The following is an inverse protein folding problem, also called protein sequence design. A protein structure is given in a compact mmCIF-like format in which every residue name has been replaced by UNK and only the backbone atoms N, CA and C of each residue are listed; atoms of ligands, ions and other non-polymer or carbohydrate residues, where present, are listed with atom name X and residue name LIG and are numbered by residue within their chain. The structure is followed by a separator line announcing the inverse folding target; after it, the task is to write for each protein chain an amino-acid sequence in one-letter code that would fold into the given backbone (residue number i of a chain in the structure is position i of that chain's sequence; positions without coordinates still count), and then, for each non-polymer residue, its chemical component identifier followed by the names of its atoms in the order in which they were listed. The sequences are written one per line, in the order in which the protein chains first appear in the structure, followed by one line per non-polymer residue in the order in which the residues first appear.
data_IF_663036771500
#
_entry.id   IF_663036771500
#
_cell.length_a   1.000
_cell.length_b   1.000
_cell.length_c   1.000
_cell.angle_alpha   90.00
_cell.angle_beta   90.00
_cell.angle_gamma   90.00
#
_symmetry.space_group_name_H-M   'P 1'
#
loop_
_entity.id
_entity.type
_entity.pdbx_description
1 polymer ?
#
# COMPACT_ATOMS: atom_id res chain seq x y z
N UNK A 1 31.66 -1.41 -29.93
CA UNK A 1 30.44 -1.34 -29.29
C UNK A 1 30.62 -2.66 -28.11
N UNK A 2 31.30 -2.63 -27.17
CA UNK A 2 31.02 -2.95 -25.72
C UNK A 2 29.89 -4.13 -25.57
N UNK A 3 30.85 -4.96 -25.25
CA UNK A 3 30.73 -5.30 -23.88
C UNK A 3 29.01 -5.61 -23.39
N UNK A 4 29.29 -7.45 -23.38
CA UNK A 4 28.65 -7.64 -22.26
C UNK A 4 28.97 -9.45 -22.02
N UNK A 5 30.02 -9.93 -21.06
CA UNK A 5 30.83 -10.63 -20.47
C UNK A 5 29.91 -12.32 -19.87
N UNK A 6 29.01 -12.39 -20.71
CA UNK A 6 28.14 -13.53 -20.17
C UNK A 6 29.12 -14.90 -20.52
N UNK A 7 29.56 -15.69 -18.70
CA UNK A 7 30.67 -16.40 -18.71
C UNK A 7 29.80 -17.84 -19.09
N UNK A 8 29.74 -18.24 -20.08
CA UNK A 8 29.49 -19.38 -20.63
C UNK A 8 30.71 -20.34 -20.55
N UNK A 9 30.85 -20.10 -18.93
CA UNK A 9 31.79 -21.70 -18.48
C UNK A 9 31.60 -22.73 -19.42
N UNK A 10 32.28 -23.02 -20.39
CA UNK A 10 32.17 -24.54 -21.01
C UNK A 10 32.22 -25.64 -20.03
N UNK A 11 31.45 -25.97 -19.74
CA UNK A 11 31.53 -27.40 -18.69
C UNK A 11 31.87 -28.08 -19.77
N UNK A 12 33.25 -28.84 -19.00
CA UNK A 12 33.79 -29.63 -19.80
C UNK A 12 33.47 -30.93 -18.66
N UNK A 13 32.64 -31.75 -19.70
CA UNK A 13 32.37 -32.96 -18.99
C UNK A 13 33.11 -34.55 -19.56
N UNK A 14 33.31 -35.16 -18.83
CA UNK A 14 33.93 -36.13 -19.13
C UNK A 14 33.32 -37.52 -18.42
N UNK A 15 32.81 -38.09 -19.54
CA UNK A 15 32.03 -39.55 -19.54
C UNK A 15 32.81 -40.36 -19.97
N UNK A 16 33.05 -41.37 -18.26
CA UNK A 16 33.24 -42.87 -17.92
C UNK A 16 32.83 -43.87 -18.32
N UNK A 17 32.88 -44.54 -18.88
CA UNK A 17 32.48 -46.35 -19.15
C UNK A 17 32.69 -47.06 -18.22
N UNK A 18 31.61 -47.25 -16.46
CA UNK A 18 31.80 -48.38 -16.34
C UNK A 18 32.47 -49.44 -16.74
N UNK A 19 32.94 -50.66 -16.52
CA UNK A 19 33.68 -51.59 -16.33
C UNK A 19 31.80 -52.60 -16.28
N UNK A 20 30.91 -52.31 -16.34
CA UNK A 20 29.30 -53.09 -16.50
C UNK A 20 28.80 -53.04 -17.54
N UNK A 21 29.41 -51.86 -18.91
CA UNK A 21 29.00 -51.34 -19.86
C UNK A 21 27.74 -49.81 -19.41
N UNK A 22 27.59 -49.63 -18.42
CA UNK A 22 26.68 -48.43 -18.00
C UNK A 22 27.91 -47.10 -17.95
N UNK A 23 26.94 -46.00 -18.52
CA UNK A 23 28.15 -44.82 -18.41
C UNK A 23 27.60 -43.73 -16.77
N UNK A 24 28.76 -43.17 -16.41
CA UNK A 24 27.80 -42.63 -15.79
C UNK A 24 27.28 -41.28 -16.09
N UNK A 25 25.77 -41.07 -15.82
CA UNK A 25 25.10 -40.03 -15.87
C UNK A 25 25.47 -38.83 -15.80
N UNK A 26 26.36 -37.90 -16.11
CA UNK A 26 26.78 -36.64 -15.55
C UNK A 26 25.83 -35.82 -16.34
N UNK A 27 24.98 -35.07 -15.31
CA UNK A 27 23.58 -34.43 -15.41
C UNK A 27 24.31 -33.03 -16.22
N UNK A 28 23.83 -33.11 -18.10
CA UNK A 28 24.50 -32.37 -18.94
C UNK A 28 23.57 -31.13 -18.89
N UNK A 29 22.78 -31.36 -18.25
CA UNK A 29 21.71 -29.69 -18.08
C UNK A 29 21.75 -29.43 -16.22
N UNK A 30 22.16 -28.19 -16.09
CA UNK A 30 22.19 -27.91 -14.42
C UNK A 30 21.46 -26.58 -14.84
N UNK A 31 20.57 -26.54 -13.80
CA UNK A 31 20.14 -25.12 -13.65
C UNK A 31 20.46 -24.00 -13.91
N UNK A 32 20.35 -23.02 -14.19
CA UNK A 32 21.08 -21.62 -14.63
C UNK A 32 21.15 -21.17 -12.62
N UNK A 33 21.73 -19.77 -12.44
CA UNK A 33 21.24 -19.46 -11.05
C UNK A 33 20.76 -18.35 -11.93
N UNK A 34 19.60 -18.02 -11.54
CA UNK A 34 18.86 -16.82 -12.31
C UNK A 34 19.10 -15.62 -11.13
N UNK A 35 19.26 -15.75 -10.18
CA UNK A 35 19.81 -14.67 -9.16
C UNK A 35 21.29 -13.73 -9.14
N UNK A 36 21.67 -14.13 -10.56
CA UNK A 36 22.92 -13.63 -11.02
C UNK A 36 22.44 -12.20 -11.38
N UNK A 37 21.75 -12.34 -12.34
CA UNK A 37 21.07 -11.25 -13.50
C UNK A 37 19.93 -10.87 -12.70
N UNK A 38 18.95 -11.48 -12.16
CA UNK A 38 17.91 -10.91 -11.61
C UNK A 38 17.82 -10.35 -10.06
N UNK A 39 17.33 -9.42 -9.66
CA UNK A 39 18.03 -8.50 -8.77
C UNK A 39 16.27 -8.28 -7.91
N UNK A 40 15.79 -8.97 -6.37
CA UNK A 40 14.14 -9.09 -6.05
C UNK A 40 14.14 -7.32 -5.14
N UNK A 41 15.45 -6.27 -5.59
CA UNK A 41 15.39 -5.07 -5.20
C UNK A 41 15.52 -4.87 -3.91
N UNK A 42 15.76 -3.56 -3.10
CA UNK A 42 16.49 -3.81 -1.76
C UNK A 42 15.36 -4.22 -0.83
N UNK A 43 14.09 -5.17 -1.09
CA UNK A 43 13.10 -5.77 0.33
C UNK A 43 12.97 -6.74 -0.21
N UNK A 44 13.91 -7.22 -0.75
CA UNK A 44 13.64 -8.79 -1.03
C UNK A 44 15.10 -9.83 -1.22
N UNK A 45 15.20 -11.03 -0.63
CA UNK A 45 16.00 -11.74 -1.51
C UNK A 45 15.66 -12.54 -2.34
N UNK A 46 16.30 -12.79 -3.26
CA UNK A 46 16.61 -13.62 -4.39
C UNK A 46 16.85 -15.08 -3.93
N UNK A 47 15.47 -16.24 -4.61
CA UNK A 47 16.30 -17.64 -4.40
C UNK A 47 15.86 -17.92 -6.05
N UNK A 48 17.17 -18.74 -6.58
CA UNK A 48 16.88 -19.60 -7.53
C UNK A 48 15.44 -20.88 -7.52
N UNK A 49 15.11 -21.21 -8.04
CA UNK A 49 14.45 -22.57 -8.15
C UNK A 49 14.85 -23.57 -9.00
N UNK A 50 15.22 -24.38 -8.07
CA UNK A 50 15.40 -25.61 -9.23
C UNK A 50 14.93 -26.70 -10.58
N UNK A 51 13.57 -26.41 -10.05
CA UNK A 51 12.72 -26.78 -10.99
C UNK A 51 12.02 -26.21 -11.26
N UNK A 52 11.91 -24.98 -12.31
CA UNK A 52 11.03 -24.15 -12.68
C UNK A 52 9.89 -24.86 -12.84
N UNK A 53 9.10 -24.17 -12.37
CA UNK A 53 7.07 -24.63 -12.88
C UNK A 53 6.84 -23.55 -14.05
N UNK A 54 6.60 -23.24 -14.98
CA UNK A 54 6.67 -22.35 -15.78
C UNK A 54 7.09 -22.67 -17.38
N UNK A 55 6.51 -21.67 -18.06
CA UNK A 55 7.58 -21.60 -19.37
C UNK A 55 7.70 -20.49 -19.58
N UNK A 56 7.82 -19.41 -19.00
CA UNK A 56 8.20 -18.12 -18.77
C UNK A 56 9.50 -18.11 -17.55
N UNK A 57 10.37 -17.16 -18.04
CA UNK A 57 11.71 -16.63 -17.55
C UNK A 57 11.25 -16.19 -16.06
N UNK A 58 10.15 -15.60 -15.74
CA UNK A 58 9.57 -15.24 -14.38
C UNK A 58 9.50 -16.14 -13.28
N UNK A 59 9.31 -17.39 -14.01
CA UNK A 59 9.07 -18.79 -12.98
C UNK A 59 10.32 -19.38 -12.70
N UNK A 60 11.73 -19.34 -13.25
CA UNK A 60 12.49 -19.24 -12.71
C UNK A 60 13.06 -19.48 -11.35
N UNK A 61 12.69 -17.78 -10.59
CA UNK A 61 13.51 -17.29 -9.55
C UNK A 61 11.90 -17.07 -8.56
N UNK A 62 11.99 -16.64 -7.33
CA UNK A 62 11.51 -16.17 -6.64
C UNK A 62 11.81 -15.24 -5.47
N UNK A 63 11.50 -14.16 -5.08
CA UNK A 63 11.60 -12.83 -4.50
C UNK A 63 11.25 -13.59 -2.78
N UNK A 64 11.72 -13.92 -1.89
CA UNK A 64 11.75 -13.88 -0.28
C UNK A 64 11.76 -12.14 0.35
N UNK A 65 9.98 -12.08 -0.27
CA UNK A 65 10.24 -10.41 0.51
C UNK A 65 10.15 -10.53 1.63
N UNK A 66 10.98 -9.44 2.78
CA UNK A 66 10.45 -8.58 3.83
C UNK A 66 8.82 -8.18 4.32
N UNK A 67 8.88 -8.56 5.12
CA UNK A 67 7.71 -8.36 5.99
C UNK A 67 6.61 -6.63 5.81
N UNK A 68 5.60 -6.62 4.95
CA UNK A 68 5.25 -5.91 4.53
C UNK A 68 5.38 -5.61 2.86
N UNK A 69 6.00 -6.24 2.31
CA UNK A 69 6.33 -6.37 1.38
C UNK A 69 6.06 -7.30 -0.05
N UNK A 70 5.62 -7.45 -1.25
CA UNK A 70 4.92 -8.35 -1.80
C UNK A 70 5.53 -8.71 -3.32
N UNK A 71 5.84 -9.67 -3.93
CA UNK A 71 6.29 -10.01 -5.35
C UNK A 71 5.75 -9.49 -6.30
N UNK A 72 6.07 -8.26 -7.24
CA UNK A 72 5.41 -7.64 -8.37
C UNK A 72 6.11 -7.91 -9.45
N UNK A 73 5.51 -8.13 -10.21
CA UNK A 73 6.01 -8.15 -12.10
C UNK A 73 6.68 -6.49 -12.50
N UNK A 74 7.62 -6.30 -12.83
CA UNK A 74 8.06 -5.26 -13.40
C UNK A 74 8.82 -5.53 -14.21
N UNK A 75 8.27 -5.44 -15.81
CA UNK A 75 8.48 -5.95 -17.05
C UNK A 75 8.93 -7.21 -16.93
N UNK A 76 9.79 -7.60 -17.14
CA UNK A 76 10.17 -9.39 -16.94
C UNK A 76 11.30 -9.48 -15.79
N UNK A 77 10.72 -8.57 -14.71
CA UNK A 77 11.67 -9.45 -13.56
C UNK A 77 10.46 -9.06 -12.08
N UNK A 78 10.90 -9.85 -11.17
CA UNK A 78 10.11 -9.91 -10.35
C UNK A 78 11.45 -9.09 -9.26
N UNK A 79 10.06 -8.43 -8.42
CA UNK A 79 11.03 -7.07 -6.94
C UNK A 79 9.99 -7.17 -6.21
N UNK A 80 10.37 -6.84 -4.97
CA UNK A 80 9.61 -6.64 -3.81
C UNK A 80 9.26 -5.21 -3.52
N UNK A 81 7.81 -5.15 -3.78
CA UNK A 81 7.36 -3.75 -3.35
C UNK A 81 6.44 -3.90 -2.48
N UNK A 82 6.09 -2.28 -1.79
CA UNK A 82 5.59 -2.25 -0.43
C UNK A 82 3.87 -2.73 -0.51
N UNK A 83 3.60 -3.69 0.42
CA UNK A 83 2.37 -4.00 0.52
C UNK A 83 1.08 -3.01 0.16
N UNK A 84 -0.07 -2.55 -0.82
CA UNK A 84 -0.73 -1.55 -0.55
C UNK A 84 -1.78 -1.78 0.28
N UNK A 85 -1.67 -1.25 1.80
CA UNK A 85 -2.20 -0.92 2.69
C UNK A 85 -3.66 -0.46 2.75
N UNK A 86 -3.67 -0.14 1.97
CA UNK A 86 -5.41 1.01 1.63
C UNK A 86 -6.24 0.35 1.37
N UNK A 87 -7.36 0.19 2.49
CA UNK A 87 -8.38 -0.81 2.40
C UNK A 87 -9.32 0.39 1.55
N UNK A 88 -10.82 -0.17 0.64
CA UNK A 88 -11.82 0.74 -0.41
C UNK A 88 -12.08 1.86 0.52
N UNK A 89 -11.93 2.09 1.46
CA UNK A 89 -12.54 3.49 2.13
C UNK A 89 -12.25 3.94 3.68
N UNK A 90 -10.46 3.71 3.79
CA UNK A 90 -10.44 3.52 5.60
C UNK A 90 -10.73 5.02 5.83
N UNK A 91 -10.39 6.23 5.00
CA UNK A 91 -10.62 8.09 5.42
C UNK A 91 -12.16 8.33 5.30
N UNK A 92 -12.78 7.51 5.46
CA UNK A 92 -14.60 7.95 5.34
C UNK A 92 -15.14 8.44 4.17
N UNK A 93 -14.00 8.63 2.91
CA UNK A 93 -14.42 8.92 1.53
C UNK A 93 -14.10 10.76 1.58
N UNK A 94 -13.97 11.00 3.09
CA UNK A 94 -13.95 12.69 3.81
C UNK A 94 -11.81 12.99 3.53
N UNK A 95 -11.45 12.29 2.57
CA UNK A 95 -9.88 11.96 2.73
C UNK A 95 -9.08 11.55 1.43
N UNK A 96 -8.19 11.50 1.50
CA UNK A 96 -7.38 10.20 0.50
C UNK A 96 -6.39 9.50 1.93
N UNK A 97 -6.31 8.13 1.15
CA UNK A 97 -5.51 6.96 1.73
C UNK A 97 -4.06 7.20 1.36
N UNK A 98 -3.17 7.15 2.42
CA UNK A 98 -1.59 7.44 1.70
C UNK A 98 -1.34 5.88 2.22
N UNK A 99 -0.91 5.30 1.94
CA UNK A 99 0.03 3.70 1.92
C UNK A 99 0.85 4.20 2.36
N UNK A 100 1.25 3.46 3.72
CA UNK A 100 2.73 3.37 4.54
C UNK A 100 3.13 1.97 4.82
N UNK A 101 3.97 1.41 5.64
CA UNK A 101 4.70 0.20 5.67
C UNK A 101 4.25 -0.43 6.73
N UNK A 102 3.10 -1.50 6.49
CA UNK A 102 2.09 -1.92 7.08
C UNK A 102 1.33 -1.48 7.57
N UNK A 103 0.87 -0.54 7.45
CA UNK A 103 -0.16 0.61 7.66
C UNK A 103 -0.64 1.81 6.76
N UNK A 104 -1.83 2.18 7.26
CA UNK A 104 -1.56 3.11 6.18
C UNK A 104 -2.24 4.78 6.89
N UNK A 105 -2.19 6.35 6.62
CA UNK A 105 -2.81 7.13 6.60
C UNK A 105 -3.89 7.95 5.81
N UNK A 106 -4.29 8.63 6.83
CA UNK A 106 -5.54 9.64 5.71
C UNK A 106 -4.63 10.90 5.89
N UNK A 107 -5.14 11.50 4.79
CA UNK A 107 -5.08 12.84 4.35
C UNK A 107 -6.68 13.81 4.58
N UNK A 108 -6.89 14.16 5.66
CA UNK A 108 -8.08 14.71 5.53
C UNK A 108 -8.65 15.74 5.38
N UNK A 109 -9.40 16.03 4.44
CA UNK A 109 -10.10 17.35 4.16
C UNK A 109 -10.46 18.34 5.42
N UNK A 110 -10.38 19.47 4.89
CA UNK A 110 -10.82 20.67 5.70
C UNK A 110 -12.24 20.31 6.60
N UNK A 111 -12.00 20.91 7.70
CA UNK A 111 -12.83 20.19 8.57
C UNK A 111 -12.82 19.14 9.67
N UNK A 112 -12.19 18.13 8.85
CA UNK A 112 -11.32 16.92 9.53
C UNK A 112 -10.31 16.81 10.62
N UNK A 113 -10.40 16.21 11.49
CA UNK A 113 -8.83 15.84 12.25
C UNK A 113 -8.41 14.39 12.07
N UNK A 114 -7.09 13.93 12.01
CA UNK A 114 -6.55 12.82 12.02
C UNK A 114 -6.87 12.22 13.25
N UNK A 115 -7.04 10.35 13.72
CA UNK A 115 -7.33 9.94 14.43
C UNK A 115 -6.85 8.93 14.73
N UNK A 116 -6.09 8.32 15.57
CA UNK A 116 -5.62 6.41 15.28
C UNK A 116 -6.72 5.86 15.91
N UNK A 117 -6.83 4.14 15.34
CA UNK A 117 -7.90 3.53 15.24
C UNK A 117 -7.43 2.90 16.45
N UNK A 118 -8.06 2.47 17.43
CA UNK A 118 -8.55 1.74 19.03
C UNK A 118 -7.57 0.88 18.87
N UNK A 119 -8.04 -0.30 17.35
CA UNK A 119 -7.58 -1.61 17.10
C UNK A 119 -6.37 -1.89 16.22
N UNK A 120 -6.06 -0.49 15.85
CA UNK A 120 -4.73 -0.23 14.84
C UNK A 120 -4.29 0.76 15.61
N UNK A 121 -3.20 0.60 16.03
CA UNK A 121 -2.28 1.96 16.61
C UNK A 121 -1.56 2.55 15.57
N UNK A 122 -1.32 1.84 14.78
CA UNK A 122 -0.57 2.57 13.32
C UNK A 122 -1.67 2.82 12.38
N UNK A 123 -2.87 3.04 12.18
CA UNK A 123 -3.77 2.95 11.31
C UNK A 123 -4.16 4.45 11.42
N UNK A 124 -4.62 5.13 11.33
CA UNK A 124 -4.97 6.86 11.08
C UNK A 124 -6.60 7.02 10.17
N UNK A 125 -7.27 7.66 10.79
CA UNK A 125 -8.51 7.89 9.86
C UNK A 125 -9.42 8.96 9.79
N UNK A 126 -10.11 9.69 9.51
CA UNK A 126 -10.36 10.56 9.42
C UNK A 126 -12.04 11.19 10.50
N UNK A 127 -11.80 11.66 11.40
CA UNK A 127 -13.34 11.86 12.09
C UNK A 127 -13.14 13.69 11.95
N UNK A 128 -14.64 14.02 11.94
CA UNK A 128 -15.21 15.70 12.39
C UNK A 128 -14.33 16.38 13.29
N UNK A 129 -13.96 17.71 12.95
CA UNK A 129 -13.88 18.62 14.07
C UNK A 129 -15.10 18.71 14.48
N UNK A 130 -14.76 18.71 15.76
CA UNK A 130 -16.09 19.15 16.27
C UNK A 130 -15.70 20.51 16.93
N UNK A 131 -16.70 21.63 16.78
CA UNK A 131 -16.66 22.81 16.98
C UNK A 131 -17.12 23.27 18.41
N UNK A 132 -16.59 24.10 19.01
CA UNK A 132 -16.83 24.26 20.55
C UNK A 132 -18.30 24.53 20.78
N UNK A 133 -18.81 24.97 22.20
CA UNK A 133 -20.20 25.74 21.90
C UNK A 133 -20.37 27.03 21.96
N UNK A 134 -20.98 27.24 21.03
CA UNK A 134 -21.28 28.57 20.42
C UNK A 134 -21.25 29.60 21.74
N UNK A 135 -21.16 31.19 21.39
CA UNK A 135 -20.94 31.85 22.76
C UNK A 135 -22.75 32.18 22.72
N UNK A 136 -23.07 32.30 24.37
CA UNK A 136 -24.33 32.98 24.46
C UNK A 136 -24.21 34.51 23.77
N UNK A 137 -24.92 34.48 23.03
CA UNK A 137 -25.40 36.14 22.92
C UNK A 137 -26.78 36.60 23.26
N UNK A 138 -26.84 37.95 24.23
CA UNK A 138 -28.18 38.11 24.63
C UNK A 138 -29.37 37.91 23.77
N UNK A 139 -30.38 37.37 24.15
CA UNK A 139 -31.48 37.21 23.10
C UNK A 139 -31.56 36.00 22.26
N UNK A 140 -30.27 35.38 21.99
CA UNK A 140 -30.10 34.15 21.40
C UNK A 140 -30.72 32.84 21.89
N UNK A 141 -31.98 32.50 20.99
CA UNK A 141 -31.70 31.08 21.84
C UNK A 141 -31.53 29.85 20.85
N UNK A 142 -30.63 28.72 21.08
CA UNK A 142 -29.89 27.37 20.25
C UNK A 142 -31.20 26.65 20.89
N UNK A 143 -31.80 26.16 20.18
CA UNK A 143 -32.83 25.37 19.66
C UNK A 143 -31.97 23.96 19.54
N UNK A 144 -30.56 23.12 20.34
CA UNK A 144 -29.91 22.09 19.38
C UNK A 144 -30.59 20.97 20.00
N UNK A 145 -31.10 20.49 18.80
CA UNK A 145 -31.40 18.66 19.14
C UNK A 145 -30.48 17.82 19.40
N UNK A 146 -30.72 17.25 20.61
CA UNK A 146 -29.46 16.43 21.53
C UNK A 146 -29.63 15.24 20.14
N UNK A 147 -28.35 15.12 19.02
CA UNK A 147 -27.87 13.90 18.56
C UNK A 147 -28.07 14.11 16.95
N UNK A 148 -28.44 15.20 16.44
CA UNK A 148 -28.65 15.81 15.22
C UNK A 148 -27.15 15.46 14.48
N UNK A 149 -27.13 14.50 13.78
CA UNK A 149 -25.19 14.29 13.35
C UNK A 149 -25.40 14.77 12.18
N UNK A 150 -26.53 16.07 11.76
CA UNK A 150 -26.25 17.21 10.74
C UNK A 150 -25.42 18.05 10.92
N UNK A 151 -23.85 18.28 10.04
CA UNK A 151 -23.57 19.22 10.06
C UNK A 151 -24.12 20.83 9.74
N UNK A 152 -25.86 20.76 9.78
CA UNK A 152 -26.55 21.61 9.27
C UNK A 152 -26.35 22.89 10.29
N UNK A 153 -25.83 23.68 9.25
CA UNK A 153 -25.75 25.37 10.23
C UNK A 153 -27.16 25.50 10.92
N UNK A 154 -27.00 25.52 12.27
CA UNK A 154 -28.45 25.88 13.09
C UNK A 154 -28.97 27.41 12.70
N UNK A 155 -30.24 27.16 12.10
CA UNK A 155 -30.75 28.94 11.79
C UNK A 155 -30.94 29.17 13.54
N UNK A 156 -30.63 30.07 14.16
CA UNK A 156 -31.18 30.99 15.13
C UNK A 156 -32.16 31.75 14.81
N UNK A 157 -33.09 31.01 14.95
CA UNK A 157 -34.57 31.90 14.88
C UNK A 157 -34.70 32.64 16.33
N UNK A 158 -34.34 33.71 15.85
CA UNK A 158 -34.99 35.44 16.88
C UNK A 158 -36.35 35.15 16.97
N UNK A 159 -36.87 34.62 18.53
CA UNK A 159 -37.94 34.61 19.01
C UNK A 159 -38.18 36.28 19.15
N UNK A 160 -39.34 36.97 18.26
CA UNK A 160 -39.85 38.30 17.95
C UNK A 160 -38.94 39.33 17.23
N UNK A 161 -38.57 39.60 16.19
CA UNK A 161 -38.98 40.62 15.17
C UNK A 161 -38.78 40.03 13.79
N UNK A 162 -39.66 40.44 12.98
CA UNK A 162 -39.14 40.75 11.49
C UNK A 162 -38.02 39.55 10.86
N UNK A 163 -38.33 38.17 10.41
CA UNK A 163 -37.22 37.77 9.27
C UNK A 163 -36.18 38.17 8.79
N UNK A 164 -35.19 38.21 9.41
CA UNK A 164 -33.45 37.88 9.01
C UNK A 164 -32.62 36.79 9.96
N UNK A 165 -32.69 36.00 8.59
CA UNK A 165 -32.03 35.09 8.91
C UNK A 165 -30.36 35.32 8.44
N UNK A 166 -29.93 35.23 9.49
CA UNK A 166 -28.25 35.49 9.61
C UNK A 166 -27.51 34.24 9.16
N UNK A 167 -27.30 34.74 7.70
CA UNK A 167 -26.80 33.20 6.86
C UNK A 167 -25.11 33.33 7.77
N UNK A 168 -24.79 33.13 8.51
CA UNK A 168 -22.88 32.51 8.45
C UNK A 168 -22.35 32.01 7.58
N UNK A 169 -22.09 31.69 6.06
CA UNK A 169 -21.60 31.07 5.50
C UNK A 169 -20.79 32.39 4.67
N UNK A 170 -19.56 31.90 4.77
CA UNK A 170 -18.85 32.38 4.01
C UNK A 170 -18.11 31.23 3.17
N UNK A 171 -18.36 31.63 1.93
CA UNK A 171 -17.71 30.77 0.96
C UNK A 171 -16.01 31.03 0.59
N UNK A 172 -15.87 29.97 0.73
CA UNK A 172 -14.14 29.84 0.61
C UNK A 172 -14.01 29.74 -1.02
N UNK A 173 -13.97 30.43 -1.78
CA UNK A 173 -13.32 30.87 -3.05
C UNK A 173 -12.11 29.87 -3.47
#
# INVERSE_FOLDING_TARGET
TSDDDVRRERANFSLMCSSSGLFEITEMCKNLDDCIESDCGDYGLCRDLRNPVGNDSTDHYVCDCVSGYEEVLKGTHKICENINDCPSSPCNLVGSCEDALQSYRCSCNAGFETVVLKNHPNNVTCTPQVCGEPPIIENSQCTHQPNSTLHSMAAATASNASSTSVLFGETVT
#
